data_IF_039890689102
#
_entry.id   IF_039890689102
#
_cell.length_a   1.000
_cell.length_b   1.000
_cell.length_c   1.000
_cell.angle_alpha   90.00
_cell.angle_beta   90.00
_cell.angle_gamma   90.00
#
_symmetry.space_group_name_H-M   'P 1'
#
loop_
_entity.id
_entity.type
_entity.pdbx_description
1 polymer ?
#
# COMPACT_ATOMS: atom_id res chain seq x y z
N UNK A 1 32.20 -32.33 23.02
CA UNK A 1 31.65 -30.98 22.48
C UNK A 1 30.50 -30.82 22.26
N UNK A 2 29.16 -30.11 22.83
CA UNK A 2 28.15 -29.82 22.95
C UNK A 2 27.65 -29.44 21.78
N UNK A 3 26.54 -29.09 21.01
CA UNK A 3 25.85 -28.56 20.06
C UNK A 3 25.65 -27.32 20.15
N UNK A 4 25.74 -26.31 21.64
CA UNK A 4 25.87 -25.07 21.26
C UNK A 4 26.87 -24.64 21.40
N UNK A 5 28.48 -25.23 22.07
CA UNK A 5 29.61 -24.91 21.34
C UNK A 5 30.30 -24.66 20.36
N UNK A 6 29.51 -25.77 19.19
CA UNK A 6 29.86 -26.65 18.25
C UNK A 6 29.42 -25.20 17.07
N UNK A 7 27.93 -25.26 17.12
CA UNK A 7 27.73 -23.53 16.72
C UNK A 7 28.14 -22.21 16.99
N UNK A 8 28.79 -21.99 18.37
CA UNK A 8 29.34 -21.17 18.38
C UNK A 8 30.48 -21.20 17.64
N UNK A 9 31.37 -22.11 17.68
CA UNK A 9 32.89 -22.34 16.94
C UNK A 9 32.57 -22.01 15.63
N UNK A 10 31.63 -22.45 14.68
CA UNK A 10 30.95 -22.48 13.25
C UNK A 10 30.89 -20.64 13.16
N UNK A 11 30.37 -20.17 14.46
CA UNK A 11 29.82 -18.60 13.78
C UNK A 11 31.10 -17.77 13.55
N UNK A 12 31.99 -18.01 14.99
CA UNK A 12 33.39 -17.14 15.28
C UNK A 12 34.54 -17.92 14.55
N UNK A 13 34.57 -18.98 13.89
CA UNK A 13 36.30 -19.52 13.38
C UNK A 13 34.89 -20.77 12.14
N UNK A 14 35.21 -20.52 11.11
CA UNK A 14 34.60 -21.31 10.40
C UNK A 14 35.33 -22.06 9.47
N UNK A 15 36.54 -22.89 10.27
CA UNK A 15 37.87 -23.78 9.86
C UNK A 15 37.50 -24.98 9.19
N UNK A 16 37.86 -25.50 8.83
CA UNK A 16 37.64 -27.19 8.09
C UNK A 16 37.01 -27.89 8.88
N UNK A 17 38.30 -27.84 10.36
CA UNK A 17 38.15 -28.52 11.18
C UNK A 17 36.84 -28.62 12.20
N UNK A 18 36.20 -27.25 11.85
CA UNK A 18 34.67 -26.93 12.93
C UNK A 18 33.59 -27.41 11.54
N UNK A 19 33.96 -27.55 10.80
CA UNK A 19 32.91 -28.08 9.66
C UNK A 19 32.74 -29.45 9.61
N UNK A 20 33.74 -30.16 9.66
CA UNK A 20 33.93 -31.60 9.49
C UNK A 20 33.35 -32.21 11.02
N UNK A 21 33.57 -31.31 12.22
CA UNK A 21 33.33 -31.79 13.43
C UNK A 21 31.34 -31.73 13.37
N UNK A 22 31.21 -30.68 12.41
CA UNK A 22 29.32 -30.14 13.23
C UNK A 22 28.94 -31.29 12.02
N UNK A 23 29.48 -31.76 10.59
CA UNK A 23 28.80 -32.51 9.77
C UNK A 23 29.21 -34.12 10.53
N UNK A 24 30.06 -34.45 11.31
CA UNK A 24 30.15 -35.85 12.09
C UNK A 24 29.31 -35.64 13.08
N UNK A 25 28.59 -34.45 13.85
CA UNK A 25 28.15 -34.30 14.85
C UNK A 25 26.51 -35.13 14.61
N UNK A 26 26.04 -33.78 13.17
CA UNK A 26 24.86 -34.05 12.46
C UNK A 26 24.01 -35.02 12.08
N UNK A 27 25.50 -36.32 11.39
CA UNK A 27 25.31 -37.45 10.86
C UNK A 27 24.99 -38.28 12.20
N UNK A 28 25.09 -38.31 13.60
CA UNK A 28 25.31 -39.00 14.55
C UNK A 28 23.63 -38.52 14.92
N UNK A 29 23.22 -37.81 14.43
CA UNK A 29 21.63 -37.50 15.11
C UNK A 29 20.53 -38.00 14.53
N UNK A 30 19.71 -38.83 14.59
CA UNK A 30 18.79 -39.58 14.31
C UNK A 30 17.49 -39.13 14.54
N UNK A 31 17.26 -37.95 15.38
CA UNK A 31 16.16 -36.89 15.34
C UNK A 31 15.97 -35.70 15.21
N UNK A 32 15.18 -35.03 14.06
CA UNK A 32 15.54 -33.93 14.06
C UNK A 32 14.68 -33.48 15.47
N UNK A 33 15.18 -32.18 15.81
CA UNK A 33 15.19 -30.89 16.94
C UNK A 33 16.16 -30.13 17.49
N UNK A 34 15.82 -28.87 18.11
CA UNK A 34 16.21 -27.70 18.75
C UNK A 34 17.89 -27.84 18.13
N UNK A 35 18.22 -28.62 18.87
CA UNK A 35 20.20 -28.67 18.67
C UNK A 35 20.60 -28.80 17.08
N UNK A 36 19.79 -29.34 16.49
CA UNK A 36 20.31 -30.11 15.31
C UNK A 36 19.66 -28.62 14.09
N UNK A 37 18.94 -28.16 14.44
CA UNK A 37 18.41 -26.84 13.58
C UNK A 37 19.79 -25.93 14.08
N UNK A 38 20.25 -26.04 15.39
CA UNK A 38 20.81 -24.83 15.87
C UNK A 38 22.54 -25.03 15.58
N UNK A 39 22.73 -26.15 15.08
CA UNK A 39 24.09 -26.66 14.64
C UNK A 39 24.22 -26.39 12.77
N UNK A 40 23.16 -27.32 12.49
CA UNK A 40 22.94 -27.24 10.90
C UNK A 40 22.54 -25.26 10.74
N UNK A 41 22.07 -24.49 10.84
CA UNK A 41 22.23 -23.30 10.61
C UNK A 41 23.06 -22.60 10.30
N UNK A 42 23.69 -23.03 11.43
CA UNK A 42 25.03 -22.27 11.98
C UNK A 42 26.01 -22.94 11.17
N UNK A 43 26.48 -23.89 10.68
CA UNK A 43 27.24 -24.60 9.36
C UNK A 43 26.74 -23.55 8.34
N UNK A 44 26.19 -23.55 7.42
CA UNK A 44 25.29 -22.96 6.34
C UNK A 44 25.27 -21.63 6.04
N UNK A 45 25.30 -20.64 7.54
CA UNK A 45 24.74 -19.16 7.75
C UNK A 45 26.54 -18.87 7.19
N UNK A 46 28.03 -20.30 8.19
CA UNK A 46 29.58 -19.90 7.94
C UNK A 46 29.59 -20.36 6.51
N UNK A 47 29.19 -21.01 6.21
CA UNK A 47 29.97 -21.77 4.79
C UNK A 47 28.57 -22.01 3.61
N UNK A 48 27.85 -20.99 3.32
CA UNK A 48 26.93 -21.40 2.00
C UNK A 48 27.50 -21.22 0.86
N UNK A 49 28.58 -22.28 0.44
CA UNK A 49 29.08 -22.64 -0.54
C UNK A 49 28.37 -24.05 -1.00
N UNK A 50 28.88 -24.34 -2.43
CA UNK A 50 27.99 -25.72 -3.08
C UNK A 50 28.43 -26.59 -2.49
N UNK A 51 29.43 -27.24 -1.98
CA UNK A 51 29.87 -28.39 -1.31
C UNK A 51 29.33 -28.87 0.19
N UNK A 52 29.09 -27.41 1.10
CA UNK A 52 28.09 -27.64 2.37
C UNK A 52 26.67 -27.98 1.65
N UNK A 53 26.30 -27.24 1.00
CA UNK A 53 24.82 -27.58 0.53
C UNK A 53 24.65 -28.77 -0.04
N UNK A 54 25.77 -29.32 -0.86
CA UNK A 54 25.81 -30.57 -1.43
C UNK A 54 25.67 -31.46 -0.74
N UNK A 55 26.58 -31.72 0.66
CA UNK A 55 26.70 -32.52 1.65
C UNK A 55 25.25 -32.54 2.50
N UNK A 56 24.71 -31.60 2.47
CA UNK A 56 23.37 -31.53 3.55
C UNK A 56 22.53 -31.93 2.69
N UNK A 57 21.96 -31.57 1.12
CA UNK A 57 21.35 -32.70 0.67
C UNK A 57 21.81 -33.87 0.74
N UNK A 58 22.70 -34.83 0.64
CA UNK A 58 22.91 -36.09 0.97
C UNK A 58 22.67 -36.79 2.11
N UNK A 59 22.33 -35.73 3.45
CA UNK A 59 22.33 -35.89 4.64
C UNK A 59 20.67 -35.80 4.90
N UNK A 60 20.06 -34.85 4.10
CA UNK A 60 18.13 -34.68 3.98
C UNK A 60 17.31 -36.13 4.31
N UNK A 61 17.81 -37.06 3.19
CA UNK A 61 17.13 -38.22 2.82
C UNK A 61 16.83 -39.17 4.12
N UNK A 62 15.21 -39.34 4.36
CA UNK A 62 14.98 -40.07 5.58
C UNK A 62 14.88 -39.32 7.05
N UNK A 63 14.60 -38.01 6.68
CA UNK A 63 15.05 -36.91 8.05
C UNK A 63 13.75 -35.93 8.04
N UNK A 64 13.02 -35.79 9.08
CA UNK A 64 11.54 -35.41 9.39
C UNK A 64 12.05 -33.45 9.66
N UNK A 65 12.67 -33.01 8.46
CA UNK A 65 13.25 -31.49 9.05
C UNK A 65 12.93 -30.80 8.06
N UNK A 66 11.60 -29.38 8.97
CA UNK A 66 11.70 -28.96 8.69
C UNK A 66 12.48 -27.56 8.01
N UNK A 67 12.42 -27.80 6.97
CA UNK A 67 12.86 -26.79 5.78
C UNK A 67 12.64 -25.25 5.86
N UNK A 68 11.59 -24.90 6.21
CA UNK A 68 11.42 -23.04 6.64
C UNK A 68 12.09 -22.86 7.44
N UNK A 69 13.15 -23.71 7.98
CA UNK A 69 13.59 -23.04 9.01
C UNK A 69 15.15 -22.41 8.25
N UNK A 70 15.39 -22.51 7.05
CA UNK A 70 16.62 -22.45 6.65
C UNK A 70 16.08 -21.42 5.57
N UNK A 71 15.29 -20.58 5.61
CA UNK A 71 14.76 -19.67 4.74
C UNK A 71 15.63 -18.13 5.83
N UNK A 72 15.63 -18.21 6.72
CA UNK A 72 15.77 -17.52 7.64
C UNK A 72 17.63 -17.23 7.66
N UNK A 73 18.22 -18.16 6.78
CA UNK A 73 19.70 -17.83 6.71
C UNK A 73 19.88 -16.85 5.28
N UNK A 74 20.82 -15.71 6.05
CA UNK A 74 20.88 -14.41 5.24
C UNK A 74 21.73 -14.90 3.66
N UNK A 75 21.57 -15.59 3.23
CA UNK A 75 22.68 -16.24 1.69
C UNK A 75 21.71 -16.42 -0.27
N UNK A 76 21.97 -15.34 -0.55
CA UNK A 76 22.24 -16.02 -2.22
C UNK A 76 22.06 -17.06 -2.54
N UNK A 77 23.22 -17.66 -2.22
CA UNK A 77 23.62 -19.23 -2.34
C UNK A 77 22.64 -19.94 -1.71
N UNK A 78 22.27 -20.03 -0.87
CA UNK A 78 21.29 -20.56 -0.05
C UNK A 78 19.69 -20.73 -0.66
N UNK A 79 19.71 -19.35 -0.77
CA UNK A 79 18.20 -19.38 -1.26
C UNK A 79 18.08 -19.90 -2.55
N UNK A 80 18.82 -20.03 -3.67
CA UNK A 80 19.06 -20.16 -4.58
C UNK A 80 19.06 -21.48 -4.83
N UNK A 81 19.99 -22.42 -3.79
CA UNK A 81 19.92 -24.28 -3.74
C UNK A 81 18.20 -24.15 -3.08
N UNK A 82 17.85 -23.62 -2.39
CA UNK A 82 16.48 -24.02 -2.07
C UNK A 82 15.35 -24.37 -2.61
N UNK A 83 15.59 -23.33 -4.35
CA UNK A 83 14.81 -23.00 -5.27
C UNK A 83 15.21 -24.40 -6.03
N UNK A 84 16.75 -24.49 -6.31
CA UNK A 84 16.72 -25.77 -7.13
C UNK A 84 16.89 -26.91 -6.66
N UNK A 85 16.68 -27.36 -5.25
CA UNK A 85 16.10 -28.35 -4.74
C UNK A 85 14.62 -28.76 -4.44
N UNK A 86 13.88 -27.29 -4.65
CA UNK A 86 12.53 -27.48 -4.38
C UNK A 86 12.27 -27.58 -5.76
N UNK A 87 12.93 -27.80 -6.89
CA UNK A 87 12.40 -28.01 -7.97
C UNK A 87 13.13 -29.35 -8.64
N UNK A 88 13.78 -29.47 -8.38
CA UNK A 88 14.40 -31.36 -7.86
C UNK A 88 13.40 -32.26 -7.13
N UNK A 89 12.37 -31.82 -6.19
CA UNK A 89 11.47 -32.87 -5.13
C UNK A 89 10.18 -31.90 -5.77
N UNK A 90 9.47 -32.02 -6.92
CA UNK A 90 8.18 -31.07 -6.84
C UNK A 90 7.32 -32.05 -7.17
N UNK A 91 7.74 -33.27 -6.40
CA UNK A 91 6.25 -34.32 -6.18
C UNK A 91 6.11 -34.52 -4.85
N UNK A 92 6.88 -33.42 -3.84
CA UNK A 92 6.45 -33.77 -2.57
C UNK A 92 5.49 -32.50 -2.56
N UNK A 93 3.95 -32.82 -2.06
CA UNK A 93 2.93 -31.84 -1.50
C UNK A 93 3.68 -31.26 -0.13
N UNK A 94 4.53 -32.01 0.53
CA UNK A 94 5.00 -30.89 1.96
C UNK A 94 5.68 -30.11 2.04
N UNK A 95 6.54 -29.78 0.41
CA UNK A 95 7.29 -28.29 0.32
C UNK A 95 5.96 -27.29 0.12
N UNK A 96 4.95 -27.34 -0.43
CA UNK A 96 4.19 -25.64 -0.58
C UNK A 96 4.32 -24.87 0.81
N UNK A 97 4.51 -25.24 2.03
CA UNK A 97 4.60 -24.45 3.02
C UNK A 97 6.15 -23.26 2.75
N UNK A 98 7.19 -24.28 1.85
CA UNK A 98 8.76 -23.34 1.59
C UNK A 98 8.23 -22.76 -0.08
N UNK A 99 7.17 -23.27 -0.61
CA UNK A 99 7.04 -22.17 -2.09
C UNK A 99 6.24 -21.38 -1.50
N UNK A 100 5.37 -21.07 -0.79
CA UNK A 100 4.67 -20.02 -0.20
C UNK A 100 5.78 -18.92 0.95
N UNK A 101 6.13 -19.53 1.17
CA UNK A 101 7.42 -18.45 2.10
C UNK A 101 7.98 -18.00 0.74
N UNK A 102 9.08 -18.71 0.22
CA UNK A 102 9.65 -18.22 -0.87
C UNK A 102 9.01 -17.01 -1.90
N UNK A 103 7.71 -17.27 -2.07
CA UNK A 103 6.99 -16.61 -2.66
C UNK A 103 6.33 -15.14 -2.05
N UNK A 104 6.35 -15.19 -0.78
CA UNK A 104 6.00 -14.55 0.02
C UNK A 104 7.12 -13.30 -0.24
N UNK A 105 8.31 -13.39 0.39
CA UNK A 105 9.58 -12.75 0.61
C UNK A 105 9.63 -12.13 -0.97
N UNK A 106 8.96 -12.83 -1.99
CA UNK A 106 10.29 -12.45 -2.89
C UNK A 106 8.44 -11.06 -3.55
N UNK A 107 7.85 -11.33 -3.27
CA UNK A 107 6.28 -10.52 -3.43
C UNK A 107 6.13 -9.00 -2.47
N UNK A 108 7.03 -9.36 -1.92
CA UNK A 108 6.58 -7.98 -1.02
C UNK A 108 7.48 -6.64 -1.05
N UNK A 109 6.91 -5.56 -1.05
CA UNK A 109 7.62 -4.43 -1.51
C UNK A 109 9.12 -4.11 -0.76
N UNK A 110 9.82 -3.40 -1.14
CA UNK A 110 11.52 -2.93 -0.79
C UNK A 110 11.00 -2.24 0.84
N UNK A 111 10.01 -1.35 0.79
CA UNK A 111 10.41 -0.18 1.62
C UNK A 111 9.37 -1.44 2.92
N UNK A 112 9.19 -2.45 3.03
CA UNK A 112 8.33 -3.21 4.30
C UNK A 112 10.05 -3.60 5.36
N UNK A 113 9.70 -3.65 6.14
CA UNK A 113 11.00 -3.53 6.94
C UNK A 113 11.35 -5.37 6.65
N UNK A 114 11.24 -6.00 5.68
CA UNK A 114 12.26 -7.08 5.60
C UNK A 114 13.34 -6.51 5.59
N UNK A 115 14.27 -6.95 5.88
CA UNK A 115 15.53 -6.71 5.44
C UNK A 115 16.46 -8.11 4.19
N UNK A 116 15.76 -7.71 3.64
CA UNK A 116 16.26 -8.16 2.34
C UNK A 116 16.05 -6.94 0.89
N UNK A 117 17.29 -6.36 1.09
CA UNK A 117 16.96 -5.55 -0.17
C UNK A 117 16.76 -6.47 -2.03
N UNK A 118 15.82 -6.20 -2.84
CA UNK A 118 15.80 -6.72 -3.70
C UNK A 118 17.22 -7.03 -4.79
N UNK A 119 18.33 -7.26 -4.17
CA UNK A 119 19.90 -6.98 -4.68
C UNK A 119 20.38 -8.76 -4.70
N UNK A 120 19.62 -10.22 -4.69
CA UNK A 120 20.13 -11.05 -4.15
C UNK A 120 19.84 -12.17 -5.63
N UNK A 121 18.49 -11.64 -6.22
CA UNK A 121 17.52 -12.83 -7.35
C UNK A 121 18.49 -11.99 -8.74
N UNK A 122 19.45 -12.87 -9.87
CA UNK A 122 20.07 -12.27 -10.51
C UNK A 122 18.88 -12.65 -11.63
N UNK A 123 18.52 -13.66 -11.55
CA UNK A 123 17.29 -14.30 -12.52
C UNK A 123 15.72 -14.62 -11.91
N UNK A 124 14.28 -14.51 -11.75
CA UNK A 124 13.90 -14.88 -10.64
C UNK A 124 13.15 -16.00 -11.19
N UNK A 125 13.38 -16.12 -12.75
CA UNK A 125 12.61 -17.20 -13.13
C UNK A 125 12.50 -18.37 -13.10
N UNK A 126 13.66 -19.05 -12.50
CA UNK A 126 13.94 -20.41 -12.15
C UNK A 126 12.75 -20.60 -10.77
N UNK A 127 12.22 -19.40 -9.68
CA UNK A 127 12.19 -19.38 -8.51
C UNK A 127 9.83 -19.75 -8.80
N UNK A 128 9.62 -18.65 -10.36
CA UNK A 128 8.37 -18.89 -11.08
C UNK A 128 8.07 -19.83 -11.82
N UNK A 129 8.98 -20.59 -12.39
CA UNK A 129 9.05 -21.93 -13.24
C UNK A 129 8.40 -22.96 -12.32
N UNK A 130 9.41 -23.05 -10.90
CA UNK A 130 9.45 -23.99 -10.24
C UNK A 130 8.23 -24.37 -9.25
N UNK A 131 7.76 -22.50 -9.04
CA UNK A 131 6.24 -22.74 -8.22
C UNK A 131 5.46 -23.20 -8.89
N UNK A 132 5.41 -23.02 -10.17
CA UNK A 132 4.49 -23.00 -11.21
C UNK A 132 4.20 -24.46 -11.39
N UNK A 133 4.99 -25.20 -11.64
CA UNK A 133 5.17 -26.35 -11.96
C UNK A 133 4.52 -27.25 -10.91
N UNK A 134 5.35 -27.06 -9.57
CA UNK A 134 4.69 -27.58 -8.18
C UNK A 134 3.30 -26.89 -7.75
N UNK A 135 2.49 -25.93 -8.63
CA UNK A 135 1.31 -25.77 -8.49
C UNK A 135 0.45 -26.52 -8.64
N UNK A 136 0.72 -26.77 -10.74
CA UNK A 136 0.34 -27.28 -11.37
C UNK A 136 0.11 -28.89 -10.49
N UNK A 137 1.02 -29.37 -10.12
CA UNK A 137 1.11 -30.76 -9.88
C UNK A 137 0.46 -30.77 -8.17
N UNK A 138 0.03 -30.01 -7.50
CA UNK A 138 -0.27 -30.02 -5.75
C UNK A 138 -1.31 -28.57 -5.67
N UNK A 139 -1.67 -28.20 -6.38
CA UNK A 139 -2.42 -27.02 -5.95
C UNK A 139 -4.16 -27.66 -6.18
N UNK A 140 -4.30 -27.29 -4.71
CA UNK A 140 -5.47 -28.03 -3.71
C UNK A 140 -6.46 -27.05 -3.44
N UNK A 141 -6.20 -25.92 -3.49
CA UNK A 141 -7.12 -24.82 -2.67
C UNK A 141 -6.47 -24.02 -1.05
N UNK A 142 -5.70 -24.99 -0.79
CA UNK A 142 -5.98 -25.03 0.97
C UNK A 142 -4.16 -23.64 0.88
N UNK A 143 -4.49 -23.02 2.23
CA UNK A 143 -3.83 -21.80 2.31
C UNK A 143 -2.70 -21.46 1.44
N UNK A 144 -1.74 -22.30 1.51
CA UNK A 144 -0.10 -22.40 0.95
C UNK A 144 -0.53 -22.40 -0.90
N UNK A 145 -0.85 -23.64 -1.30
CA UNK A 145 -1.45 -23.27 -2.81
C UNK A 145 -2.43 -21.98 -3.33
N UNK A 146 -3.32 -21.29 -2.52
CA UNK A 146 -4.05 -20.10 -2.80
C UNK A 146 -2.94 -19.09 -2.47
N UNK A 147 -1.81 -18.85 -1.61
CA UNK A 147 -0.94 -18.33 -1.95
C UNK A 147 -0.07 -18.01 -2.75
N UNK A 148 0.53 -18.96 -3.36
CA UNK A 148 1.33 -19.41 -4.34
C UNK A 148 0.58 -19.02 -5.45
N UNK A 149 -0.87 -19.45 -5.64
CA UNK A 149 -1.63 -19.11 -6.93
C UNK A 149 -1.45 -17.53 -7.15
N UNK A 150 -1.93 -16.77 -5.87
CA UNK A 150 -2.20 -15.11 -5.54
C UNK A 150 -0.95 -14.52 -6.58
N UNK A 151 0.23 -15.19 -6.13
CA UNK A 151 1.87 -14.62 -6.32
C UNK A 151 1.75 -15.24 -8.00
N UNK A 152 1.96 -15.98 -8.54
CA UNK A 152 1.58 -16.78 -9.59
C UNK A 152 1.07 -15.90 -11.01
N UNK A 153 -0.10 -15.50 -10.15
CA UNK A 153 -1.63 -14.76 -11.42
C UNK A 153 -0.84 -13.41 -11.69
N UNK A 154 0.33 -12.63 -11.07
CA UNK A 154 0.66 -11.79 -11.12
C UNK A 154 1.99 -11.59 -11.94
N UNK A 155 2.82 -12.89 -12.03
CA UNK A 155 4.18 -13.14 -12.60
C UNK A 155 4.05 -13.62 -13.58
N UNK A 156 3.16 -14.67 -14.31
CA UNK A 156 3.02 -15.09 -14.81
C UNK A 156 1.99 -15.63 -15.83
N UNK A 157 2.16 -15.75 -17.39
CA UNK A 157 1.12 -15.61 -18.00
C UNK A 157 1.00 -16.92 -19.10
N UNK A 158 1.48 -18.00 -18.21
CA UNK A 158 1.14 -19.23 -18.70
C UNK A 158 -0.07 -20.12 -18.73
N UNK A 159 -0.58 -20.12 -19.77
CA UNK A 159 -2.13 -21.22 -20.00
C UNK A 159 -2.09 -22.15 -18.94
N UNK A 160 -1.24 -23.29 -18.75
CA UNK A 160 -1.57 -24.14 -17.94
C UNK A 160 -1.56 -23.76 -16.39
N UNK A 161 -0.80 -22.98 -15.99
CA UNK A 161 -0.44 -22.12 -14.48
C UNK A 161 -2.03 -21.74 -14.50
N UNK A 162 -2.33 -20.23 -15.51
CA UNK A 162 -3.83 -19.57 -15.14
C UNK A 162 -5.04 -20.55 -15.12
N UNK A 163 -4.93 -22.13 -15.91
CA UNK A 163 -6.07 -23.37 -15.58
C UNK A 163 -6.08 -23.53 -14.40
N UNK A 164 -4.78 -24.07 -13.88
CA UNK A 164 -4.88 -24.60 -12.19
C UNK A 164 -4.98 -23.65 -11.01
N UNK A 165 -4.53 -22.02 -11.36
CA UNK A 165 -5.08 -20.72 -10.72
C UNK A 165 -6.87 -20.70 -10.77
N UNK A 166 -7.38 -21.19 -11.86
CA UNK A 166 -9.05 -20.71 -11.87
C UNK A 166 -9.79 -21.87 -11.25
N UNK A 167 -8.87 -23.21 -10.88
CA UNK A 167 -8.88 -24.02 -10.43
C UNK A 167 -8.93 -24.01 -9.17
N UNK A 168 -8.39 -23.59 -8.57
CA UNK A 168 -8.16 -23.51 -7.40
C UNK A 168 -8.77 -22.22 -6.85
N UNK A 169 -9.26 -21.08 -7.37
CA UNK A 169 -10.28 -20.13 -7.20
C UNK A 169 -11.68 -20.38 -6.92
N UNK A 170 -12.24 -21.94 -7.77
CA UNK A 170 -12.85 -21.99 -7.40
C UNK A 170 -13.08 -23.64 -6.04
N UNK A 171 -12.17 -24.14 -5.87
CA UNK A 171 -11.86 -24.70 -4.70
C UNK A 171 -11.96 -23.98 -3.29
N UNK A 172 -11.52 -22.88 -3.34
CA UNK A 172 -11.08 -21.83 -2.23
C UNK A 172 -11.90 -20.78 -1.89
N UNK A 173 -12.82 -20.25 -2.86
CA UNK A 173 -13.46 -19.52 -2.42
C UNK A 173 -12.69 -17.73 -2.02
N UNK A 174 -11.73 -18.11 -2.25
CA UNK A 174 -10.66 -16.99 -1.65
C UNK A 174 -11.09 -15.48 -2.45
N UNK A 175 -10.85 -14.67 -2.05
CA UNK A 175 -11.82 -13.28 -2.43
C UNK A 175 -10.05 -12.15 -3.05
N UNK A 176 -9.42 -12.34 -1.76
CA UNK A 176 -7.91 -11.84 -2.81
C UNK A 176 -7.52 -12.18 -3.55
N UNK A 177 -7.94 -13.47 -3.91
CA UNK A 177 -6.99 -14.05 -4.93
C UNK A 177 -7.83 -13.79 -6.30
N UNK A 178 -9.03 -13.77 -6.14
CA UNK A 178 -10.12 -13.61 -7.16
C UNK A 178 -10.34 -12.15 -7.34
N UNK A 179 -10.28 -11.34 -6.30
CA UNK A 179 -9.35 -9.86 -6.89
C UNK A 179 -8.20 -9.84 -7.88
N UNK A 180 -7.18 -10.53 -7.46
CA UNK A 180 -5.60 -10.66 -7.96
C UNK A 180 -5.89 -11.04 -9.37
N UNK A 181 -6.68 -12.37 -9.69
CA UNK A 181 -6.87 -12.23 -10.75
C UNK A 181 -7.26 -11.79 -11.84
N UNK A 182 -8.63 -11.02 -11.37
CA UNK A 182 -9.25 -10.03 -12.01
C UNK A 182 -8.53 -8.60 -12.31
N UNK A 183 -7.16 -8.34 -11.64
CA UNK A 183 -6.28 -7.13 -11.92
C UNK A 183 -5.69 -7.25 -12.69
N UNK A 184 -5.47 -8.90 -12.99
CA UNK A 184 -4.05 -9.54 -13.93
C UNK A 184 -4.81 -10.15 -14.66
N UNK A 185 -5.69 -10.28 -15.36
CA UNK A 185 -6.42 -11.05 -16.71
C UNK A 185 -7.75 -10.60 -17.02
N UNK A 186 -8.09 -10.61 -18.36
CA UNK A 186 -9.73 -10.57 -18.73
C UNK A 186 -10.41 -11.41 -19.13
N UNK A 187 -10.00 -12.72 -18.43
CA UNK A 187 -10.77 -14.11 -18.49
C UNK A 187 -12.28 -13.71 -18.54
N UNK A 188 -13.15 -13.74 -19.38
CA UNK A 188 -14.88 -14.10 -18.69
C UNK A 188 -14.81 -14.67 -17.98
N UNK A 189 -14.13 -16.26 -17.93
CA UNK A 189 -14.82 -17.02 -16.71
C UNK A 189 -14.63 -16.69 -15.53
N UNK A 190 -13.06 -16.00 -14.73
CA UNK A 190 -12.83 -15.22 -14.12
C UNK A 190 -13.62 -14.30 -13.74
N UNK A 191 -14.03 -13.10 -14.27
CA UNK A 191 -14.89 -12.31 -14.63
C UNK A 191 -16.41 -12.69 -13.72
N UNK A 192 -17.25 -13.76 -14.66
CA UNK A 192 -18.00 -14.63 -13.67
C UNK A 192 -18.15 -15.06 -12.57
N UNK A 193 -16.97 -15.64 -12.04
CA UNK A 193 -16.82 -16.22 -10.78
C UNK A 193 -16.37 -15.05 -10.16
N UNK A 194 -15.69 -14.09 -9.86
CA UNK A 194 -15.59 -12.85 -9.73
C UNK A 194 -17.28 -12.23 -9.18
N UNK A 195 -18.32 -12.13 -9.87
CA UNK A 195 -19.10 -12.23 -9.90
C UNK A 195 -20.17 -12.60 -8.94
N UNK A 196 -19.98 -13.86 -9.18
CA UNK A 196 -20.50 -15.26 -8.25
C UNK A 196 -20.27 -14.89 -6.84
N UNK A 197 -18.56 -14.47 -6.88
CA UNK A 197 -17.91 -14.48 -5.29
C UNK A 197 -18.87 -13.10 -4.63
N UNK A 198 -18.73 -11.77 -5.53
CA UNK A 198 -19.15 -10.94 -5.14
C UNK A 198 -20.65 -10.76 -4.36
N UNK A 199 -21.44 -11.59 -4.62
CA UNK A 199 -22.51 -11.93 -4.34
C UNK A 199 -22.94 -13.21 -3.09
N UNK A 200 -21.67 -13.59 -2.79
CA UNK A 200 -21.46 -14.12 -1.18
C UNK A 200 -20.57 -14.00 -0.67
N UNK A 201 -19.93 -12.89 -0.58
CA UNK A 201 -19.04 -12.29 0.58
C UNK A 201 -19.73 -11.24 1.45
N UNK A 202 -18.82 -11.39 2.47
CA UNK A 202 -19.10 -9.56 3.20
C UNK A 202 -18.19 -8.81 2.45
N UNK A 203 -18.83 -7.69 3.13
CA UNK A 203 -18.37 -6.16 2.71
C UNK A 203 -16.67 -6.01 2.29
N UNK A 204 -15.93 -5.98 3.28
CA UNK A 204 -14.60 -6.29 3.30
C UNK A 204 -14.27 -7.33 1.81
N UNK A 205 -14.67 -8.54 2.10
CA UNK A 205 -13.92 -9.13 0.69
C UNK A 205 -14.24 -8.76 -0.56
N UNK A 206 -15.73 -8.52 -0.73
CA UNK A 206 -16.01 -8.15 -1.93
C UNK A 206 -15.73 -6.79 -2.02
N UNK A 207 -15.28 -5.88 -1.37
CA UNK A 207 -14.90 -4.17 -2.17
C UNK A 207 -13.86 -4.32 -3.08
N UNK A 208 -12.46 -5.10 -2.92
CA UNK A 208 -11.26 -5.61 -3.82
C UNK A 208 -12.50 -6.39 -5.21
N UNK A 209 -13.12 -7.09 -4.90
CA UNK A 209 -13.46 -8.06 -6.48
C UNK A 209 -14.09 -6.94 -7.11
N UNK A 210 -15.04 -6.10 -6.65
CA UNK A 210 -15.89 -4.54 -6.84
C UNK A 210 -14.97 -3.62 -7.59
N UNK A 211 -13.97 -3.54 -7.01
CA UNK A 211 -12.78 -2.49 -7.19
C UNK A 211 -12.22 -2.66 -8.78
N UNK A 212 -11.97 -3.77 -8.56
CA UNK A 212 -11.65 -4.68 -10.21
C UNK A 212 -12.23 -4.75 -10.85
N UNK A 213 -13.26 -5.18 -10.68
CA UNK A 213 -14.34 -5.06 -11.94
C UNK A 213 -14.46 -3.71 -12.66
N UNK A 214 -14.89 -2.42 -11.66
CA UNK A 214 -15.14 -1.35 -12.21
C UNK A 214 -14.20 -0.88 -12.67
N UNK A 215 -12.97 -1.04 -12.53
CA UNK A 215 -11.48 -0.93 -13.33
C UNK A 215 -11.09 -1.46 -14.53
N UNK A 216 -11.68 -2.86 -14.35
CA UNK A 216 -11.57 -3.20 -16.12
C UNK A 216 -12.95 -2.64 -17.40
N UNK A 217 -14.05 -2.46 -16.37
CA UNK A 217 -14.85 -1.80 -17.41
C UNK A 217 -16.36 -1.46 -16.19
N UNK A 218 -16.02 0.17 -16.23
CA UNK A 218 -17.22 0.68 -15.25
C UNK A 218 -18.40 0.37 -15.78
N UNK A 219 -19.20 0.41 -16.55
CA UNK A 219 -20.05 0.81 -17.67
C UNK A 219 -21.01 -1.00 -17.58
N UNK A 220 -19.97 -1.37 -17.82
CA UNK A 220 -20.74 -3.14 -17.86
C UNK A 220 -20.64 -3.55 -17.02
N UNK A 221 -20.09 -3.46 -15.68
CA UNK A 221 -20.08 -4.18 -14.33
C UNK A 221 -21.03 -3.16 -13.20
N UNK A 222 -21.05 -1.79 -13.44
CA UNK A 222 -21.42 -1.41 -12.37
C UNK A 222 -23.17 -1.70 -12.18
N UNK A 223 -23.70 -2.42 -13.07
CA UNK A 223 -25.16 -2.60 -12.95
C UNK A 223 -24.53 -4.35 -11.56
N UNK A 224 -23.71 -5.53 -11.67
CA UNK A 224 -23.14 -5.82 -11.07
C UNK A 224 -22.40 -5.46 -9.78
N UNK A 225 -22.40 -4.56 -9.42
CA UNK A 225 -21.62 -3.55 -8.56
C UNK A 225 -22.51 -3.44 -7.14
N UNK A 226 -23.40 -2.25 -8.01
CA UNK A 226 -24.39 -1.41 -7.33
C UNK A 226 -25.10 -2.23 -6.46
N UNK A 227 -25.28 -3.37 -7.02
CA UNK A 227 -26.51 -4.45 -5.81
C UNK A 227 -26.05 -5.01 -4.15
N UNK A 228 -24.31 -5.23 -4.59
CA UNK A 228 -23.38 -4.96 -3.72
C UNK A 228 -23.48 -4.56 -2.61
N UNK A 229 -22.92 -3.00 -3.12
CA UNK A 229 -22.93 -1.74 -2.34
C UNK A 229 -24.42 -1.67 -1.63
N UNK A 230 -25.51 -1.71 -2.26
CA UNK A 230 -26.84 -1.35 -1.50
C UNK A 230 -27.13 -2.27 -0.58
N UNK A 231 -26.70 -3.84 -0.69
CA UNK A 231 -26.61 -5.04 0.08
C UNK A 231 -25.91 -4.29 1.53
N UNK A 232 -24.86 -3.64 1.64
CA UNK A 232 -24.30 -3.04 2.68
C UNK A 232 -24.67 -1.90 2.72
N UNK A 233 -24.93 -1.16 2.86
CA UNK A 233 -25.32 0.37 2.84
C UNK A 233 -25.50 1.43 4.23
N UNK A 234 -25.78 0.63 5.36
CA UNK A 234 -25.91 0.15 6.37
C UNK A 234 -24.64 0.51 7.34
N UNK A 235 -23.28 -0.06 6.65
CA UNK A 235 -22.30 -0.21 7.58
C UNK A 235 -21.34 0.93 7.63
N UNK A 236 -22.09 2.07 8.10
CA UNK A 236 -21.52 3.66 8.22
C UNK A 236 -19.81 3.37 8.18
N UNK A 237 -19.19 2.30 9.04
CA UNK A 237 -17.52 2.28 9.03
C UNK A 237 -16.78 2.27 8.43
N UNK A 238 -17.42 0.95 7.66
CA UNK A 238 -16.60 0.45 5.98
C UNK A 238 -17.25 0.74 5.36
N UNK A 239 -18.19 1.53 4.73
CA UNK A 239 -18.53 1.70 3.95
C UNK A 239 -18.38 2.80 2.72
N UNK A 240 -17.75 3.80 3.80
CA UNK A 240 -17.17 5.08 2.78
C UNK A 240 -16.25 5.17 2.14
N UNK A 241 -15.07 4.08 3.01
CA UNK A 241 -14.06 3.60 2.13
C UNK A 241 -13.74 2.79 1.65
N UNK A 242 -14.91 1.86 0.93
CA UNK A 242 -15.41 0.88 -0.03
C UNK A 242 -15.65 1.97 -1.52
N UNK A 243 -16.60 2.89 -1.05
CA UNK A 243 -16.96 3.92 -1.92
C UNK A 243 -16.07 4.72 -2.44
N UNK A 244 -15.28 4.97 -1.72
CA UNK A 244 -14.25 6.20 -1.80
C UNK A 244 -12.92 5.12 -2.94
N UNK A 245 -12.49 4.16 -2.58
CA UNK A 245 -12.42 3.03 -3.38
C UNK A 245 -12.41 3.16 -5.14
N UNK A 246 -13.48 2.65 -5.08
CA UNK A 246 -14.32 2.41 -6.23
C UNK A 246 -14.44 3.69 -6.90
N UNK A 247 -15.23 5.22 -6.59
CA UNK A 247 -15.03 6.79 -6.72
C UNK A 247 -13.39 6.99 -7.48
N UNK A 248 -12.56 6.24 -7.10
CA UNK A 248 -11.04 6.83 -7.59
C UNK A 248 -10.82 5.80 -8.52
N UNK A 249 -11.11 4.64 -9.37
CA UNK A 249 -11.46 3.85 -9.81
C UNK A 249 -12.50 4.49 -11.21
N UNK A 250 -13.49 4.29 -10.55
CA UNK A 250 -14.72 4.54 -11.54
C UNK A 250 -15.93 5.69 -11.26
N UNK A 251 -15.00 7.24 -11.43
CA UNK A 251 -15.81 8.09 -10.85
C UNK A 251 -16.78 8.95 -11.03
N UNK A 252 -17.86 8.16 -12.58
CA UNK A 252 -18.57 9.11 -12.98
C UNK A 252 -19.80 7.45 -12.85
N UNK A 253 -19.35 6.71 -12.62
CA UNK A 253 -20.53 5.45 -12.19
C UNK A 253 -21.21 5.56 -10.71
N UNK A 254 -20.17 5.50 -9.90
CA UNK A 254 -20.10 5.57 -8.94
C UNK A 254 -20.55 6.97 -8.18
N UNK A 255 -20.47 7.76 -8.22
CA UNK A 255 -20.34 9.30 -8.03
C UNK A 255 -22.04 9.28 -7.44
N UNK A 256 -22.80 9.10 -8.53
CA UNK A 256 -24.29 8.82 -8.37
C UNK A 256 -24.59 8.60 -6.08
N UNK A 257 -24.22 7.75 -6.50
CA UNK A 257 -24.04 6.29 -5.38
C UNK A 257 -23.80 7.29 -4.10
N UNK A 258 -22.57 7.53 -4.24
CA UNK A 258 -21.91 8.33 -3.43
C UNK A 258 -22.32 9.32 -2.91
N UNK A 259 -22.62 9.95 -3.50
CA UNK A 259 -24.03 11.26 -3.05
C UNK A 259 -24.76 11.36 -2.86
N UNK A 260 -25.69 9.62 -3.05
CA UNK A 260 -26.47 9.25 -2.35
C UNK A 260 -26.48 9.35 -0.99
N UNK A 261 -25.40 8.06 -0.91
CA UNK A 261 -25.10 8.05 0.39
C UNK A 261 -24.38 8.89 1.59
N UNK A 262 -24.12 9.98 0.85
CA UNK A 262 -23.81 11.29 1.89
C UNK A 262 -24.98 11.88 1.92
N UNK A 263 -25.82 12.43 1.43
CA UNK A 263 -27.47 12.55 1.75
C UNK A 263 -28.38 11.69 3.01
N UNK A 264 -28.34 10.49 2.51
CA UNK A 264 -28.43 10.14 3.88
C UNK A 264 -28.30 9.78 5.38
N UNK A 265 -26.55 10.12 5.28
CA UNK A 265 -25.25 10.19 6.30
C UNK A 265 -24.91 11.31 6.11
N UNK A 266 -25.04 12.68 6.30
CA UNK A 266 -24.82 14.45 6.42
C UNK A 266 -24.22 14.35 7.68
N UNK A 267 -24.06 13.73 8.60
CA UNK A 267 -23.33 14.21 9.60
C UNK A 267 -21.74 12.55 9.55
N UNK A 268 -21.62 12.27 8.92
CA UNK A 268 -20.54 11.20 9.19
C UNK A 268 -19.25 12.19 8.85
N UNK A 269 -18.24 11.49 9.64
CA UNK A 269 -17.01 11.92 9.77
C UNK A 269 -16.29 11.73 8.17
N UNK A 270 -16.71 10.64 7.44
CA UNK A 270 -16.19 9.86 6.42
C UNK A 270 -16.55 10.33 5.61
N UNK A 271 -17.29 11.82 4.93
CA UNK A 271 -17.52 11.79 3.78
C UNK A 271 -16.27 11.96 3.09
N UNK A 272 -15.40 12.50 3.75
CA UNK A 272 -14.12 13.01 2.77
C UNK A 272 -12.83 11.32 2.36
N UNK A 273 -13.23 10.19 2.80
CA UNK A 273 -12.72 9.49 2.47
C UNK A 273 -13.29 8.81 0.98
N UNK A 274 -14.75 9.16 1.03
CA UNK A 274 -15.78 8.58 -0.32
C UNK A 274 -15.02 9.82 -2.19
N UNK A 275 -14.74 10.89 -1.38
CA UNK A 275 -14.31 12.19 -2.23
C UNK A 275 -12.64 12.34 -2.86
N UNK A 276 -12.06 11.24 -2.21
CA UNK A 276 -10.45 11.46 -2.23
C UNK A 276 -10.39 10.91 -3.59
N UNK A 277 -10.40 11.38 -4.73
CA UNK A 277 -10.27 10.85 -6.30
C UNK A 277 -9.27 11.05 -6.48
N UNK A 278 -8.33 10.58 -7.75
CA UNK A 278 -7.57 10.69 -8.54
C UNK A 278 -7.49 12.29 -8.77
N UNK A 279 -6.23 13.23 -9.02
CA UNK A 279 -6.36 14.58 -8.71
C UNK A 279 -6.14 14.89 -10.67
N UNK A 280 -7.59 15.05 -11.05
CA UNK A 280 -8.01 15.33 -12.19
C UNK A 280 -8.47 16.54 -12.19
N UNK A 281 -8.78 17.70 -13.45
CA UNK A 281 -9.95 18.92 -13.23
C UNK A 281 -11.03 18.45 -12.90
N UNK A 282 -11.98 16.98 -13.94
CA UNK A 282 -12.87 16.74 -14.36
C UNK A 282 -13.40 15.64 -12.64
N UNK A 283 -12.83 15.46 -12.07
CA UNK A 283 -13.13 14.54 -10.81
C UNK A 283 -13.49 15.80 -9.70
N UNK A 284 -12.78 16.92 -9.83
CA UNK A 284 -12.90 17.87 -9.29
C UNK A 284 -14.23 18.74 -9.37
N UNK A 285 -14.48 18.63 -10.61
CA UNK A 285 -15.53 19.56 -11.37
C UNK A 285 -16.93 18.51 -11.01
N UNK A 286 -16.75 17.08 -10.73
CA UNK A 286 -17.50 16.06 -10.67
C UNK A 286 -17.65 15.99 -8.92
N UNK A 287 -16.98 16.54 -8.22
CA UNK A 287 -17.42 16.34 -6.93
C UNK A 287 -17.91 17.91 -6.64
N UNK A 288 -17.90 18.79 -6.98
CA UNK A 288 -18.20 20.12 -7.01
C UNK A 288 -20.08 19.97 -7.06
N UNK A 289 -20.14 19.79 -8.22
CA UNK A 289 -21.35 19.27 -8.82
C UNK A 289 -22.27 18.58 -7.77
N UNK A 290 -21.44 17.55 -7.35
CA UNK A 290 -22.26 16.47 -6.36
C UNK A 290 -22.86 17.26 -5.15
N UNK A 291 -21.76 18.04 -4.39
CA UNK A 291 -21.46 18.67 -3.34
C UNK A 291 -22.21 19.87 -3.19
N UNK A 292 -22.55 20.77 -4.38
CA UNK A 292 -23.03 22.03 -4.52
C UNK A 292 -24.17 21.91 -3.62
N UNK A 293 -25.17 21.09 -3.98
CA UNK A 293 -26.55 21.06 -3.63
C UNK A 293 -26.73 21.05 -1.83
N UNK A 294 -25.43 20.82 -1.09
CA UNK A 294 -24.98 20.22 -0.06
C UNK A 294 -24.49 21.50 0.75
N UNK A 295 -24.05 22.26 0.18
CA UNK A 295 -23.28 23.45 0.78
C UNK A 295 -24.23 24.76 1.78
N UNK A 296 -25.46 24.39 1.81
CA UNK A 296 -26.21 25.14 2.81
C UNK A 296 -26.66 24.00 3.71
N UNK A 297 -26.04 22.95 4.29
CA UNK A 297 -25.64 22.34 5.28
C UNK A 297 -25.13 22.69 6.04
N UNK A 298 -24.82 22.10 7.12
CA UNK A 298 -24.01 22.33 8.67
C UNK A 298 -22.75 21.97 8.53
N UNK A 299 -22.52 20.68 6.99
CA UNK A 299 -21.24 20.47 6.62
C UNK A 299 -20.43 21.02 5.49
N UNK A 300 -20.94 22.30 4.96
CA UNK A 300 -20.43 23.32 4.64
C UNK A 300 -18.72 23.37 4.68
N UNK A 301 -18.46 23.35 5.66
CA UNK A 301 -16.79 23.36 5.74
C UNK A 301 -15.98 22.43 5.65
N UNK A 302 -16.34 21.49 5.57
CA UNK A 302 -15.92 19.99 5.56
C UNK A 302 -15.80 19.82 4.10
N UNK A 303 -16.85 20.19 3.19
CA UNK A 303 -16.84 20.25 1.76
C UNK A 303 -15.86 20.81 1.21
N UNK A 304 -16.24 22.26 1.81
CA UNK A 304 -14.80 22.95 1.12
C UNK A 304 -12.87 22.83 1.35
N UNK A 305 -13.26 21.60 2.74
CA UNK A 305 -11.51 21.55 3.06
C UNK A 305 -11.74 20.59 2.35
N UNK A 306 -12.04 19.40 1.80
CA UNK A 306 -12.04 18.34 0.88
C UNK A 306 -11.54 18.88 -0.11
N UNK A 307 -12.21 20.22 -1.19
CA UNK A 307 -12.23 20.93 -2.26
C UNK A 307 -10.91 21.41 -2.40
N UNK A 308 -10.67 22.21 -1.20
CA UNK A 308 -9.76 23.33 -1.10
C UNK A 308 -8.17 22.65 -1.00
N UNK A 309 -7.85 21.66 -0.10
CA UNK A 309 -6.89 20.78 0.46
C UNK A 309 -6.10 19.77 -0.27
N UNK A 310 -6.79 19.20 -0.90
CA UNK A 310 -6.80 17.80 -1.74
C UNK A 310 -6.94 17.84 -3.02
N UNK A 311 -6.78 18.84 -3.94
CA UNK A 311 -6.60 19.24 -5.42
C UNK A 311 -5.73 20.15 -5.87
N UNK A 312 -4.58 19.37 -5.45
CA UNK A 312 -3.49 20.17 -5.36
C UNK A 312 -2.55 20.84 -6.96
N UNK A 313 -2.90 22.14 -7.52
CA UNK A 313 -3.07 22.67 -8.10
C UNK A 313 -3.70 22.32 -9.85
N UNK A 314 -4.78 21.98 -9.46
CA UNK A 314 -6.05 22.50 -10.23
C UNK A 314 -6.84 23.26 -9.43
N UNK A 315 -7.27 23.76 -11.15
CA UNK A 315 -8.28 24.85 -11.35
C UNK A 315 -10.11 24.75 -10.03
N UNK A 316 -10.23 25.35 -9.15
CA UNK A 316 -11.34 25.49 -8.23
C UNK A 316 -12.29 26.00 -9.34
N UNK A 317 -13.38 25.32 -9.58
CA UNK A 317 -14.82 26.07 -10.15
C UNK A 317 -14.93 26.93 -9.43
N UNK A 318 -15.68 28.39 -10.14
CA UNK A 318 -15.56 29.44 -9.71
C UNK A 318 -16.94 29.62 -8.57
N UNK A 319 -17.89 29.28 -8.92
CA UNK A 319 -19.22 28.80 -7.76
C UNK A 319 -18.26 27.92 -6.51
N UNK A 320 -17.69 27.88 -6.52
CA UNK A 320 -17.01 27.06 -5.58
C UNK A 320 -15.81 27.80 -4.69
N UNK A 321 -15.36 28.82 -5.50
CA UNK A 321 -14.71 29.71 -4.74
C UNK A 321 -15.41 30.77 -4.54
N UNK A 322 -16.54 31.22 -4.93
CA UNK A 322 -17.41 32.37 -4.78
C UNK A 322 -17.85 31.90 -3.33
N UNK A 323 -18.71 30.57 -3.35
CA UNK A 323 -19.19 30.00 -1.79
C UNK A 323 -18.30 30.30 -0.70
N UNK A 324 -16.05 29.50 -0.94
CA UNK A 324 -15.70 29.70 -0.10
C UNK A 324 -15.81 31.27 0.26
N UNK A 325 -15.59 32.34 -0.45
CA UNK A 325 -15.11 33.82 -0.10
C UNK A 325 -16.64 33.92 1.17
N UNK A 326 -17.55 33.78 0.89
CA UNK A 326 -18.94 33.61 1.45
C UNK A 326 -19.16 33.37 2.84
N UNK A 327 -18.44 32.09 2.34
CA UNK A 327 -18.36 31.21 3.99
C UNK A 327 -17.21 31.74 4.88
N UNK A 328 -16.27 32.15 4.42
CA UNK A 328 -15.09 33.13 5.11
C UNK A 328 -15.76 33.90 6.12
N UNK A 329 -16.19 35.42 4.86
CA UNK A 329 -17.03 36.32 5.73
C UNK A 329 -17.90 36.13 6.73
N UNK A 330 -18.24 35.27 6.43
CA UNK A 330 -19.19 34.28 7.69
C UNK A 330 -19.23 33.57 9.17
N UNK A 331 -17.75 33.49 8.75
CA UNK A 331 -17.35 32.54 9.58
C UNK A 331 -15.50 32.89 10.23
N UNK A 332 -15.53 33.95 10.60
CA UNK A 332 -13.81 34.08 10.69
C UNK A 332 -13.48 33.58 12.20
N UNK A 333 -14.82 32.96 12.87
CA UNK A 333 -14.30 32.20 14.45
C UNK A 333 -14.32 30.86 14.51
N UNK A 334 -14.34 30.62 13.06
CA UNK A 334 -14.56 29.18 13.25
C UNK A 334 -13.18 28.27 12.76
N UNK A 335 -13.53 27.30 13.65
CA UNK A 335 -11.51 26.03 13.87
C UNK A 335 -11.57 26.25 12.60
N UNK A 336 -11.91 25.78 11.29
CA UNK A 336 -11.71 25.74 10.10
C UNK A 336 -11.25 26.88 9.23
N UNK A 337 -11.44 27.99 10.17
CA UNK A 337 -11.32 29.30 8.98
C UNK A 337 -10.00 29.48 8.30
N UNK A 338 -8.99 28.90 9.23
CA UNK A 338 -7.59 28.92 8.23
C UNK A 338 -7.26 28.27 7.21
N UNK A 339 -7.54 27.01 7.64
CA UNK A 339 -7.22 26.04 6.29
C UNK A 339 -8.21 26.10 5.27
N UNK A 340 -9.25 26.63 5.20
CA UNK A 340 -10.01 26.90 4.18
C UNK A 340 -9.92 28.30 3.75
N UNK A 341 -9.32 29.35 4.40
CA UNK A 341 -8.57 30.55 3.81
C UNK A 341 -6.78 30.14 3.38
N UNK A 342 -6.46 29.35 3.55
CA UNK A 342 -5.26 28.98 3.30
C UNK A 342 -5.52 28.39 1.42
N UNK A 343 -6.52 27.45 1.75
CA UNK A 343 -6.94 26.81 0.55
C UNK A 343 -7.30 27.62 -0.57
N UNK A 344 -8.03 28.86 -0.66
CA UNK A 344 -8.57 29.69 -1.42
C UNK A 344 -7.75 30.33 -1.47
N UNK A 345 -6.08 30.73 -1.02
CA UNK A 345 -5.41 31.73 -1.48
C UNK A 345 -4.62 30.96 -2.55
N UNK A 346 -4.40 30.01 -2.19
CA UNK A 346 -3.99 29.13 -3.61
C UNK A 346 -4.96 28.68 -5.05
N UNK A 347 -5.97 28.93 -4.95
CA UNK A 347 -6.79 29.12 -6.04
C UNK A 347 -6.79 30.18 -6.37
N UNK A 348 -6.38 31.74 -5.97
CA UNK A 348 -6.60 32.77 -6.32
C UNK A 348 -6.15 33.86 -4.75
N UNK A 349 -5.09 34.88 -5.13
CA UNK A 349 -4.81 35.60 -3.76
C UNK A 349 -5.43 36.82 -4.08
N UNK A 350 -6.77 37.16 -3.69
CA UNK A 350 -7.75 38.66 -4.35
C UNK A 350 -7.49 39.35 -2.76
N UNK A 351 -7.41 40.29 -2.90
CA UNK A 351 -6.99 41.49 -2.03
C UNK A 351 -8.49 41.37 -0.53
N UNK A 352 -9.21 40.79 -0.69
CA UNK A 352 -10.12 40.39 0.00
C UNK A 352 -9.01 39.12 1.27
N UNK A 353 -8.82 37.95 0.64
CA UNK A 353 -8.24 36.92 0.99
C UNK A 353 -7.14 37.26 1.74
N UNK A 354 -6.39 38.48 0.91
CA UNK A 354 -5.20 38.78 1.72
C UNK A 354 -5.07 39.36 2.67
N UNK A 355 -6.58 40.24 2.92
CA UNK A 355 -6.87 41.09 4.54
C UNK A 355 -7.27 39.89 5.36
N UNK A 356 -8.48 38.78 4.45
CA UNK A 356 -8.70 38.03 5.80
C UNK A 356 -7.61 37.13 6.46
N UNK A 357 -6.48 37.15 5.78
CA UNK A 357 -5.34 36.28 5.89
C UNK A 357 -4.23 37.56 7.19
N UNK A 358 -4.27 38.47 7.01
CA UNK A 358 -3.50 39.00 7.71
C UNK A 358 -4.08 38.78 9.00
N UNK A 359 -5.54 40.05 8.78
CA UNK A 359 -6.50 39.69 9.95
C UNK A 359 -6.59 38.75 11.09
N UNK A 360 -6.31 37.97 10.52
CA UNK A 360 -6.04 36.35 11.08
C UNK A 360 -4.76 35.82 11.54
N UNK A 361 -3.07 36.47 10.73
CA UNK A 361 -2.37 36.73 11.50
C UNK A 361 -2.33 37.17 12.62
N UNK A 362 -2.89 38.76 12.73
CA UNK A 362 -3.18 39.95 13.69
C UNK A 362 -3.75 39.50 15.00
N UNK A 363 -4.59 38.36 15.04
CA UNK A 363 -5.27 37.94 15.92
C UNK A 363 -4.68 36.43 17.12
N UNK A 364 -3.51 36.08 16.16
CA UNK A 364 -2.46 35.16 16.59
C UNK A 364 -1.15 35.74 17.77
N UNK A 365 -1.62 35.68 19.24
CA UNK A 365 -0.86 35.97 20.30
C UNK A 365 0.77 35.04 20.41
N UNK A 366 0.31 33.92 20.22
CA UNK A 366 1.77 32.89 20.10
C UNK A 366 1.76 32.84 19.16
N UNK A 367 3.51 33.14 18.91
CA UNK A 367 4.11 33.12 18.09
C UNK A 367 4.70 32.20 17.16
N UNK A 368 4.86 31.01 17.74
CA UNK A 368 4.49 29.68 16.98
C UNK A 368 3.82 29.13 15.97
N UNK A 369 2.74 29.43 16.62
CA UNK A 369 1.10 29.58 15.62
C UNK A 369 1.35 30.55 14.68
N UNK A 370 2.06 31.57 15.13
CA UNK A 370 1.89 33.05 13.87
C UNK A 370 2.91 32.19 13.02
N UNK A 371 3.91 31.97 12.94
CA UNK A 371 5.25 31.57 12.09
C UNK A 371 4.76 30.68 11.74
N UNK A 372 3.80 29.30 12.21
CA UNK A 372 3.44 28.32 11.55
C UNK A 372 2.53 28.79 10.25
N UNK A 373 1.26 29.48 10.65
CA UNK A 373 0.33 30.05 9.87
C UNK A 373 1.03 31.16 8.43
N UNK A 374 1.89 31.93 8.79
CA UNK A 374 2.50 32.92 7.90
C UNK A 374 3.47 31.57 7.43
N UNK A 375 4.01 30.42 7.13
CA UNK A 375 4.66 29.71 6.56
C UNK A 375 3.86 28.96 5.64
N UNK A 376 2.26 28.65 6.23
CA UNK A 376 1.18 27.86 5.54
C UNK A 376 1.10 29.13 4.55
N UNK A 377 0.84 30.33 4.91
CA UNK A 377 0.25 31.42 3.69
C UNK A 377 1.10 31.49 2.58
N UNK A 378 2.43 31.87 2.86
CA UNK A 378 3.78 32.08 2.00
C UNK A 378 3.65 31.01 0.96
N UNK A 379 3.28 29.76 0.93
CA UNK A 379 3.75 28.33 0.24
C UNK A 379 2.68 28.78 -0.39
N UNK A 380 1.25 29.30 -0.07
CA UNK A 380 0.15 29.53 -1.22
C UNK A 380 -0.07 30.68 -1.40
N UNK A 381 0.63 31.96 -1.48
CA UNK A 381 0.84 33.10 -1.82
C UNK A 381 2.21 33.71 -1.67
N UNK A 382 3.04 33.10 -2.81
CA UNK A 382 4.22 33.41 -2.12
C UNK A 382 4.60 34.80 -2.39
N UNK A 383 4.07 35.40 -3.57
CA UNK A 383 4.10 36.79 -3.81
C UNK A 383 3.90 37.78 -2.99
N UNK A 384 2.74 37.44 -2.06
CA UNK A 384 1.98 38.44 -1.12
C UNK A 384 2.66 38.07 0.56
N UNK A 385 3.25 37.15 0.70
CA UNK A 385 3.63 37.08 1.83
C UNK A 385 5.32 36.67 1.92
N UNK A 386 6.07 36.15 1.40
CA UNK A 386 7.76 36.16 1.87
C UNK A 386 8.23 36.91 2.20
N UNK A 387 8.33 38.56 2.16
CA UNK A 387 8.73 39.44 2.76
C UNK A 387 8.50 39.54 4.38
N UNK A 388 7.09 39.53 3.98
CA UNK A 388 6.45 39.28 5.80
C UNK A 388 7.10 38.24 6.56
N UNK A 389 7.05 36.99 5.32
CA UNK A 389 7.52 36.06 6.54
C UNK A 389 9.02 36.23 6.87
N UNK A 390 10.07 36.65 5.85
CA UNK A 390 11.29 36.92 6.16
C UNK A 390 11.76 38.28 7.24
N UNK A 391 10.98 38.92 6.95
CA UNK A 391 10.65 40.46 8.21
C UNK A 391 10.39 39.62 9.66
N UNK A 392 9.45 38.58 9.53
CA UNK A 392 8.63 38.11 11.16
C UNK A 392 9.98 36.82 11.70
N UNK A 393 10.39 36.28 10.59
CA UNK A 393 11.63 34.94 11.22
C UNK A 393 12.61 35.55 11.42
N UNK A 394 13.30 37.16 11.08
CA UNK A 394 14.22 37.79 11.24
C UNK A 394 14.40 38.22 12.64
N UNK A 395 13.05 38.80 13.30
CA UNK A 395 12.39 39.00 14.52
C UNK A 395 12.61 37.87 15.59
N UNK A 396 12.60 36.98 15.04
CA UNK A 396 11.76 35.62 15.96
C UNK A 396 12.82 34.39 15.65
N UNK A 397 14.35 34.28 15.23
CA UNK A 397 15.57 33.43 15.29
C UNK A 397 15.79 32.27 15.82
N UNK A 398 14.99 31.89 17.08
CA UNK A 398 15.03 30.99 18.16
C UNK A 398 13.94 30.43 17.39
N UNK A 399 12.76 30.33 16.61
CA UNK A 399 11.46 29.67 16.36
C UNK A 399 12.13 28.49 15.51
N UNK A 400 11.81 27.28 15.25
CA UNK A 400 11.77 26.44 14.19
C UNK A 400 11.50 26.94 12.81
N UNK A 401 10.31 27.54 12.88
CA UNK A 401 9.70 27.90 11.47
C UNK A 401 10.66 29.05 10.94
N UNK A 402 11.18 29.85 11.67
CA UNK A 402 12.09 30.85 11.14
C UNK A 402 13.23 30.51 10.36
N UNK A 403 14.20 29.33 10.98
CA UNK A 403 14.85 28.49 10.43
C UNK A 403 14.44 27.80 8.89
N UNK A 404 13.15 27.08 9.21
CA UNK A 404 12.72 26.51 8.20
C UNK A 404 12.40 27.71 6.70
N UNK A 405 12.04 28.76 7.40
CA UNK A 405 11.81 29.91 6.40
C UNK A 405 12.91 30.44 5.93
N UNK A 406 13.87 30.67 6.66
CA UNK A 406 15.13 31.52 6.57
C UNK A 406 15.97 30.13 4.69
N UNK A 407 16.02 29.09 5.81
CA UNK A 407 16.38 27.91 4.96
C UNK A 407 15.42 27.71 3.16
N UNK A 408 14.65 27.68 3.27
CA UNK A 408 13.85 27.54 2.03
C UNK A 408 14.04 28.86 1.05
N UNK A 409 14.35 30.18 2.19
CA UNK A 409 14.81 31.20 1.31
C UNK A 409 16.04 30.91 0.76
N UNK A 410 17.29 30.42 1.35
CA UNK A 410 18.18 30.42 0.61
C UNK A 410 18.63 29.43 -0.14
N UNK A 411 17.82 28.35 -0.50
CA UNK A 411 17.66 27.26 -1.54
C UNK A 411 16.88 27.61 -2.66
N UNK A 412 16.43 28.81 -2.81
CA UNK A 412 15.48 29.47 -3.91
C UNK A 412 16.88 30.02 -4.71
N UNK A 413 17.41 29.47 -6.23
CA UNK A 413 17.97 29.90 -6.79
C UNK A 413 17.09 31.30 -7.58
N UNK A 414 17.94 32.17 -7.91
CA UNK A 414 17.34 33.67 -8.29
C UNK A 414 16.94 33.66 -9.73
N UNK A 415 15.65 32.36 -9.82
CA UNK A 415 15.40 32.33 -11.17
C UNK A 415 13.52 32.75 -10.96
N UNK A 416 13.69 33.84 -11.84
CA UNK A 416 12.04 34.08 -11.87
C UNK A 416 10.43 32.86 -12.03
N UNK A 417 9.72 32.86 -10.56
CA UNK A 417 8.96 32.36 -10.79
C UNK A 417 7.78 32.63 -11.58
N UNK A 418 8.26 31.98 -12.95
CA UNK A 418 7.29 31.91 -14.63
C UNK A 418 5.57 31.20 -13.39
N UNK A 419 4.82 31.47 -13.70
CA UNK A 419 3.06 31.33 -13.63
C UNK A 419 2.54 29.80 -13.61
N UNK A 420 2.00 29.54 -12.78
CA UNK A 420 1.42 27.96 -12.73
C UNK A 420 0.45 28.25 -11.57
#
# INVERSE_FOLDING_TARGET
MGYVELAYDLRTEPTDGNVKSAQNWLSKQKKSGESVYTVLTALIEARPDAKTLEWFESWLPGRDLDLHQLFFVKSAAVHDWLIDFLRQHNDDEKLGKLWHQLMFDFTLPPSSLSYWPKLLMSDDQPLIEGSSEWLIAHGNGEEDSVFVARCLAKLTKRSDVQMKIMEILRASNDSDLAATILEHTTNDAAIEIGIEMLNAVSHRHGSNIATQLLKTDPQRYWPKVEPFLRRHWVDKDVFPYTLGKMMHQAPLVVAPLAFEWIDDYPKSKMIASIVTLAQTQESVDLIWAGLQPRTTKPFAPEILEILLLHYRGLSMPKEATEFADDWLHRNQNHKRFFNILAGVLRAGATDVRLQLARNWLDKLTDEEERGCSLMVLRRRAPKNFNDEALAWASKHPNILQSIAIINEYKELPDSPMDDF
#
